data_IF_423291428097
#
_entry.id   IF_423291428097
#
_cell.length_a   1.000
_cell.length_b   1.000
_cell.length_c   1.000
_cell.angle_alpha   90.00
_cell.angle_beta   90.00
_cell.angle_gamma   90.00
#
_symmetry.space_group_name_H-M   'P 1'
#
loop_
_entity.id
_entity.type
_entity.pdbx_description
1 polymer ?
#
# COMPACT_ATOMS: atom_id res chain seq x y z
N UNK A 1 20.95 2.10 22.76
CA UNK A 1 20.52 1.79 21.45
C UNK A 1 19.06 3.11 21.53
N UNK A 2 18.85 4.20 21.00
CA UNK A 2 17.20 4.38 20.83
C UNK A 2 16.70 3.78 19.73
N UNK A 3 15.87 2.83 20.04
CA UNK A 3 14.77 2.08 19.31
C UNK A 3 13.88 3.55 18.59
N UNK A 4 14.29 4.15 17.28
CA UNK A 4 13.01 5.09 16.57
C UNK A 4 11.90 4.52 16.48
N UNK A 5 11.21 5.15 17.17
CA UNK A 5 9.86 4.39 17.14
C UNK A 5 9.18 4.61 15.49
N UNK A 6 9.34 3.34 15.21
CA UNK A 6 8.46 3.14 13.90
C UNK A 6 6.98 3.49 14.09
N UNK A 7 6.40 4.72 13.39
CA UNK A 7 5.12 4.94 13.15
C UNK A 7 4.46 4.11 12.40
N UNK A 8 3.69 3.19 13.10
CA UNK A 8 3.31 1.58 12.43
C UNK A 8 1.50 2.02 12.36
N UNK A 9 0.95 1.46 11.44
CA UNK A 9 -0.41 1.16 11.71
C UNK A 9 -0.64 -0.33 10.81
N UNK A 10 -1.82 -0.85 11.58
CA UNK A 10 -2.14 -2.01 11.32
C UNK A 10 -3.17 -1.80 9.84
N UNK A 11 -2.79 -3.59 8.95
CA UNK A 11 -3.33 -2.79 7.74
C UNK A 11 -5.17 -3.06 7.99
N UNK A 12 -5.53 -4.00 8.61
CA UNK A 12 -6.95 -3.93 9.27
C UNK A 12 -7.57 -2.50 9.61
N UNK A 13 -6.66 -1.62 10.50
CA UNK A 13 -7.33 -0.47 10.71
C UNK A 13 -7.26 0.69 9.48
N UNK A 14 -6.45 -0.04 8.33
CA UNK A 14 -6.27 0.62 6.75
C UNK A 14 -7.64 0.50 6.07
N UNK A 15 -8.13 -0.92 6.16
CA UNK A 15 -9.13 -1.09 5.58
C UNK A 15 -10.70 -0.93 6.13
N UNK A 16 -10.12 -0.87 7.37
CA UNK A 16 -11.72 -0.02 8.01
C UNK A 16 -12.14 1.08 7.62
N UNK A 17 -10.88 2.12 7.86
CA UNK A 17 -10.73 3.28 7.29
C UNK A 17 -10.93 3.59 6.01
N UNK A 18 -9.88 2.57 4.70
CA UNK A 18 -9.79 3.44 3.47
C UNK A 18 -10.94 2.59 2.86
N UNK A 19 -11.51 1.26 3.26
CA UNK A 19 -12.20 0.53 2.52
C UNK A 19 -11.59 -0.72 2.04
N UNK A 20 -11.71 -1.69 1.28
CA UNK A 20 -11.37 -2.99 0.77
C UNK A 20 -10.38 -2.25 -0.61
N UNK A 21 -9.35 -2.92 -0.41
CA UNK A 21 -8.74 -2.71 -1.79
C UNK A 21 -8.97 -3.79 -2.65
N UNK A 22 -8.27 -3.24 -3.93
CA UNK A 22 -8.11 -4.09 -5.21
C UNK A 22 -6.55 -4.70 -4.96
N UNK A 23 -6.48 -5.94 -5.45
CA UNK A 23 -5.35 -5.97 -6.56
C UNK A 23 -4.82 -4.89 -7.64
N UNK A 24 -3.87 -4.29 -7.83
CA UNK A 24 -3.58 -3.96 -9.11
C UNK A 24 -2.28 -4.62 -9.88
N UNK A 25 -2.52 -5.37 -11.02
CA UNK A 25 -1.40 -5.58 -11.68
C UNK A 25 -0.56 -4.67 -12.67
N UNK A 26 0.27 -4.05 -12.86
CA UNK A 26 0.55 -2.87 -13.63
C UNK A 26 1.12 -3.93 -15.02
N UNK A 27 0.38 -3.71 -15.86
CA UNK A 27 0.70 -4.63 -17.30
C UNK A 27 1.24 -3.41 -18.10
N UNK A 28 1.51 -2.15 -17.98
CA UNK A 28 2.16 -1.23 -18.32
C UNK A 28 3.29 -0.05 -17.22
N UNK A 29 3.62 0.65 -17.80
CA UNK A 29 4.57 1.45 -17.08
C UNK A 29 3.45 2.39 -16.12
N UNK A 30 3.42 2.34 -15.08
CA UNK A 30 3.13 3.44 -14.49
C UNK A 30 2.81 5.27 -15.05
N UNK A 31 3.78 5.43 -15.43
CA UNK A 31 3.72 6.60 -16.20
C UNK A 31 2.92 6.73 -17.79
N UNK A 32 2.23 5.58 -18.37
CA UNK A 32 1.84 5.43 -19.33
C UNK A 32 -0.25 5.19 -19.28
N UNK A 33 0.30 4.72 -17.38
CA UNK A 33 -1.46 4.19 -17.15
C UNK A 33 -1.98 5.62 -16.65
N UNK A 34 -2.69 6.35 -17.25
CA UNK A 34 -3.35 6.90 -16.75
C UNK A 34 -4.68 6.91 -15.50
N UNK A 35 -4.74 5.44 -15.92
CA UNK A 35 -5.98 5.22 -14.41
C UNK A 35 -5.12 5.06 -13.23
N UNK A 36 -3.71 4.43 -13.78
CA UNK A 36 -3.17 4.19 -12.10
C UNK A 36 -2.28 5.53 -11.78
N UNK A 37 -2.07 6.47 -12.98
CA UNK A 37 -2.20 8.05 -12.58
C UNK A 37 -2.78 8.86 -11.53
N UNK A 38 -4.55 8.82 -11.48
CA UNK A 38 -5.44 9.11 -11.04
C UNK A 38 -5.45 8.32 -9.87
N UNK A 39 -5.07 7.37 -9.17
CA UNK A 39 -5.12 6.73 -8.20
C UNK A 39 -3.78 7.16 -7.03
N UNK A 40 -2.56 6.94 -8.00
CA UNK A 40 -1.43 8.07 -7.14
C UNK A 40 -1.71 9.46 -7.23
N UNK A 41 -2.72 10.27 -7.90
CA UNK A 41 -2.77 11.42 -7.54
C UNK A 41 -3.80 12.26 -6.20
N UNK A 42 -5.50 10.72 -6.39
CA UNK A 42 -5.86 10.88 -5.31
C UNK A 42 -5.27 10.02 -3.90
N UNK A 43 -3.71 9.86 -3.86
CA UNK A 43 -3.29 8.95 -2.70
C UNK A 43 -3.82 7.87 -2.48
N UNK A 44 -4.58 6.93 -3.47
CA UNK A 44 -5.25 5.49 -3.45
C UNK A 44 -4.49 4.21 -3.29
N UNK A 45 -3.37 4.64 -3.50
CA UNK A 45 -1.91 3.59 -4.16
C UNK A 45 -1.30 2.67 -2.71
N UNK A 46 -1.21 1.75 -2.68
CA UNK A 46 -0.53 1.17 -1.33
C UNK A 46 0.68 0.13 -2.00
N UNK A 47 1.93 0.06 -1.82
CA UNK A 47 3.25 -0.21 -2.39
C UNK A 47 2.95 -1.47 -0.95
N UNK A 48 2.91 -2.72 -1.35
CA UNK A 48 3.58 -3.61 -0.65
C UNK A 48 4.93 -4.63 -0.60
N UNK A 49 5.70 -4.15 -0.26
CA UNK A 49 6.90 -4.64 -0.26
C UNK A 49 7.21 -6.00 0.99
N UNK A 50 8.16 -6.92 0.71
CA UNK A 50 8.94 -7.69 1.45
C UNK A 50 9.87 -7.15 2.00
N UNK A 51 10.06 -7.72 3.37
CA UNK A 51 11.15 -7.18 4.08
C UNK A 51 12.01 -8.75 4.30
N UNK A 52 13.53 -8.37 4.21
CA UNK A 52 14.91 -9.30 4.18
C UNK A 52 14.27 -10.35 5.13
N UNK A 53 13.20 -9.69 6.54
CA UNK A 53 13.42 -10.89 7.32
C UNK A 53 11.76 -11.41 6.98
N UNK A 54 11.68 -11.73 5.80
CA UNK A 54 10.35 -12.49 5.10
C UNK A 54 8.92 -11.77 5.25
N UNK A 55 8.64 -10.57 6.41
CA UNK A 55 7.44 -10.36 6.17
C UNK A 55 6.97 -8.96 5.26
N UNK A 56 5.76 -9.28 4.93
CA UNK A 56 5.30 -8.27 4.13
C UNK A 56 4.58 -7.00 4.79
N UNK A 57 5.37 -5.78 4.53
CA UNK A 57 4.94 -4.29 5.25
C UNK A 57 4.30 -3.53 3.88
N UNK A 58 3.19 -2.47 4.21
CA UNK A 58 3.09 -1.97 3.34
C UNK A 58 3.26 -0.23 3.70
N UNK A 59 3.36 0.88 2.54
CA UNK A 59 3.46 1.77 2.39
C UNK A 59 2.54 2.92 1.48
N UNK A 60 1.85 3.72 2.29
CA UNK A 60 0.78 4.52 1.69
C UNK A 60 1.19 5.69 0.09
N UNK A 61 2.01 5.07 -0.39
CA UNK A 61 2.49 5.49 -1.97
C UNK A 61 3.46 4.49 -2.63
N UNK A 62 3.19 4.93 -3.97
CA UNK A 62 3.66 4.22 -4.80
C UNK A 62 5.70 4.09 -5.10
N UNK A 63 5.97 2.82 -4.61
CA UNK A 63 7.11 2.30 -4.76
C UNK A 63 7.69 1.73 -5.70
N UNK A 64 8.22 1.73 -6.76
CA UNK A 64 8.76 0.73 -7.92
C UNK A 64 9.76 -0.08 -7.25
N UNK A 65 9.62 -1.61 -7.16
CA UNK A 65 10.28 -2.29 -6.44
C UNK A 65 9.99 -3.88 -7.20
N UNK A 66 10.96 -4.50 -7.49
CA UNK A 66 10.55 -5.84 -8.07
C UNK A 66 10.23 -6.75 -7.01
N UNK A 67 9.34 -7.51 -7.48
CA UNK A 67 8.26 -8.08 -6.99
C UNK A 67 7.13 -7.31 -5.67
N UNK A 68 7.39 -5.62 -5.35
CA UNK A 68 6.25 -5.17 -5.11
C UNK A 68 4.69 -5.75 -6.03
N UNK A 69 3.71 -5.56 -4.95
CA UNK A 69 2.29 -5.74 -4.74
C UNK A 69 1.76 -4.93 -4.84
N UNK A 70 0.48 -3.93 -5.90
CA UNK A 70 0.19 -2.99 -5.38
C UNK A 70 -1.17 -2.41 -5.57
N UNK A 71 -1.70 -2.03 -4.41
CA UNK A 71 -3.26 -2.03 -3.44
C UNK A 71 -4.13 -0.67 -4.14
N UNK A 72 -5.00 -1.06 -4.58
CA UNK A 72 -5.81 0.38 -4.62
C UNK A 72 -6.93 0.65 -4.05
N UNK A 73 -7.04 1.58 -2.84
CA UNK A 73 -7.70 1.46 -2.54
C UNK A 73 -9.35 2.53 -2.74
N UNK A 74 -10.26 2.67 -2.19
CA UNK A 74 -11.64 3.11 -2.55
C UNK A 74 -11.42 4.85 -2.13
N UNK A 75 -11.04 4.64 -0.90
CA UNK A 75 -10.93 6.18 -0.30
C UNK A 75 -8.89 6.50 -0.09
N UNK A 76 -8.85 7.68 -0.29
CA UNK A 76 -7.42 7.92 0.13
C UNK A 76 -6.81 7.43 1.75
N UNK A 77 -5.65 7.35 1.49
CA UNK A 77 -4.84 6.98 2.50
C UNK A 77 -3.86 8.29 3.02
N UNK A 78 -4.46 8.52 2.89
CA UNK A 78 -3.71 10.45 3.60
C UNK A 78 -3.55 10.36 5.17
N UNK A 79 -4.51 9.55 5.30
CA UNK A 79 -4.36 9.13 7.33
C UNK A 79 -3.14 8.07 7.80
N UNK A 80 -2.60 7.91 6.63
CA UNK A 80 -1.28 7.04 7.09
C UNK A 80 -0.23 6.92 5.93
N UNK A 81 -0.47 8.28 5.48
CA UNK A 81 1.17 8.78 4.76
C UNK A 81 2.38 8.34 5.96
N UNK A 82 3.26 7.94 5.74
CA UNK A 82 4.77 8.08 6.68
C UNK A 82 4.10 7.33 7.53
N UNK A 83 3.53 6.32 7.47
CA UNK A 83 3.05 5.21 8.55
C UNK A 83 3.50 3.36 7.68
N UNK A 84 4.07 2.94 8.27
CA UNK A 84 4.72 1.56 8.01
C UNK A 84 3.11 0.54 8.22
N UNK A 85 2.97 0.20 7.52
CA UNK A 85 1.61 -0.72 7.21
C UNK A 85 2.25 -2.03 7.94
N UNK A 86 1.26 -3.12 8.82
CA UNK A 86 1.96 -4.02 9.56
C UNK A 86 0.84 -5.13 9.42
N UNK A 87 1.12 -6.47 9.47
CA UNK A 87 0.27 -7.55 9.50
C UNK A 87 -0.83 -7.47 7.87
N UNK A 88 -0.31 -7.35 7.14
CA UNK A 88 -0.81 -7.23 5.30
C UNK A 88 -1.43 -8.66 5.73
N UNK A 89 -3.13 -8.56 5.57
CA UNK A 89 -4.08 -9.80 5.87
C UNK A 89 -4.37 -9.69 4.08
N UNK A 90 -3.83 -10.76 3.10
CA UNK A 90 -4.67 -10.97 1.87
C UNK A 90 -6.11 -11.55 1.99
N UNK A 91 -6.44 -11.88 3.00
CA UNK A 91 -8.21 -12.12 2.90
C UNK A 91 -8.92 -11.09 3.01
N UNK A 92 -8.44 -9.87 3.13
CA UNK A 92 -9.08 -8.15 3.23
C UNK A 92 -8.89 -7.98 1.74
N UNK A 93 -8.20 -8.72 0.65
CA UNK A 93 -7.78 -7.85 -0.53
C UNK A 93 -9.16 -8.43 -1.52
N UNK A 94 -9.74 -8.04 -2.32
CA UNK A 94 -10.05 -8.46 -3.59
C UNK A 94 -9.41 -8.66 -4.61
N UNK A 95 -9.39 -9.68 -5.47
CA UNK A 95 -9.17 -10.08 -6.40
C UNK A 95 -10.22 -9.48 -7.57
#
# INVERSE_FOLDING_TARGET
MKLLKVNTAGFSEVVEKCGEPKIYTPWQKPSADRHFRAQLKNNRVMTILKSESGTDFGIADFKERKGARYLIFPKSLTPFANKRIVGINWALVRG
#
